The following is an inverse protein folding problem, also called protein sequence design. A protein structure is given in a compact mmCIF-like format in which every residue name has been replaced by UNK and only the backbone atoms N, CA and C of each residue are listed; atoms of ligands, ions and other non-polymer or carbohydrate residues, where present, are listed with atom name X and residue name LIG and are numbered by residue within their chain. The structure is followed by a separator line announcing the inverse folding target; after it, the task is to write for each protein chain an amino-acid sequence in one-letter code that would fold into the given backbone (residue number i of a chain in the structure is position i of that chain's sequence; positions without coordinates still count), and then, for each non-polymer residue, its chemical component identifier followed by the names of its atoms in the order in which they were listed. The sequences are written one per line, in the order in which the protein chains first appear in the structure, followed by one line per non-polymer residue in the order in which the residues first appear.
data_IF_295717820546
#
_entry.id   IF_295717820546
#
_cell.length_a   1.000
_cell.length_b   1.000
_cell.length_c   1.000
_cell.angle_alpha   90.00
_cell.angle_beta   90.00
_cell.angle_gamma   90.00
#
_symmetry.space_group_name_H-M   'P 1'
#
loop_
_entity.id
_entity.type
_entity.pdbx_description
1 polymer ?
#
# COMPACT_ATOMS: atom_id res chain seq x y z
N UNK A 1 1.98 29.64 -10.92
CA UNK A 1 2.84 28.99 -10.22
C UNK A 1 2.94 27.55 -10.23
N UNK A 2 3.79 27.32 -10.61
CA UNK A 2 4.28 25.73 -10.85
C UNK A 2 4.14 25.04 -8.81
N UNK A 3 3.02 24.37 -9.10
CA UNK A 3 2.92 23.70 -8.25
C UNK A 3 3.75 22.27 -7.22
N UNK A 4 4.62 23.09 -6.74
CA UNK A 4 5.28 21.97 -6.22
C UNK A 4 4.70 21.00 -5.21
N UNK A 5 5.32 19.80 -5.29
CA UNK A 5 4.45 18.62 -5.08
C UNK A 5 5.73 18.24 -3.86
N UNK A 6 4.61 18.06 -2.83
CA UNK A 6 5.40 17.88 -1.42
C UNK A 6 6.19 15.99 -1.84
N UNK A 7 7.45 16.29 -1.60
CA UNK A 7 8.11 14.80 -1.11
C UNK A 7 7.98 13.83 -0.32
N UNK A 8 7.48 12.89 -0.68
CA UNK A 8 7.59 11.66 0.43
C UNK A 8 8.46 11.05 0.85
N UNK A 9 8.53 11.25 2.53
CA UNK A 9 9.64 10.78 3.01
C UNK A 9 9.87 9.03 2.99
N UNK A 10 10.99 8.51 2.71
CA UNK A 10 10.92 6.90 2.61
C UNK A 10 11.33 6.68 3.94
N UNK A 11 10.66 5.88 4.75
CA UNK A 11 10.61 5.05 6.20
C UNK A 11 10.07 3.44 6.19
N UNK A 12 10.70 3.13 7.19
CA UNK A 12 10.62 1.76 7.33
C UNK A 12 9.14 1.41 8.18
N UNK A 13 8.35 0.27 8.33
CA UNK A 13 7.04 0.15 9.10
C UNK A 13 7.49 0.13 10.26
N UNK A 14 8.63 -0.18 11.39
CA UNK A 14 9.39 0.11 12.54
C UNK A 14 9.75 1.50 13.03
N UNK A 15 10.03 2.64 12.30
CA UNK A 15 10.17 3.69 12.33
C UNK A 15 8.82 4.89 12.18
N UNK A 16 7.55 4.17 12.33
CA UNK A 16 6.56 5.42 11.91
C UNK A 16 6.52 5.81 13.79
N UNK A 17 6.18 6.95 13.84
CA UNK A 17 5.77 7.93 14.92
C UNK A 17 4.73 8.31 15.18
N UNK A 18 4.24 9.09 16.09
CA UNK A 18 3.10 10.13 16.64
C UNK A 18 3.64 11.59 15.49
N UNK A 19 5.02 11.47 15.67
CA UNK A 19 5.30 12.74 14.76
C UNK A 19 5.20 12.88 12.97
N UNK A 20 5.08 11.39 12.50
CA UNK A 20 5.03 11.02 11.01
C UNK A 20 3.44 11.65 10.89
N UNK A 21 2.41 11.33 11.98
CA UNK A 21 1.15 11.32 11.68
C UNK A 21 0.50 13.15 10.37
N UNK A 22 0.07 13.05 9.32
CA UNK A 22 -0.08 14.14 8.32
C UNK A 22 0.75 13.93 7.20
N UNK A 23 1.85 13.60 7.79
CA UNK A 23 2.89 14.14 6.50
C UNK A 23 2.91 12.70 5.32
N UNK A 24 3.78 13.00 4.27
CA UNK A 24 3.68 12.37 3.17
C UNK A 24 4.52 11.27 3.40
N UNK A 25 4.35 10.00 3.52
CA UNK A 25 5.40 8.89 3.56
C UNK A 25 5.72 7.67 2.26
N UNK A 26 6.16 7.34 1.87
CA UNK A 26 6.87 6.42 1.59
C UNK A 26 7.06 5.09 2.08
N UNK A 27 6.42 4.12 1.95
CA UNK A 27 6.69 2.86 2.87
C UNK A 27 6.46 1.62 1.97
N UNK A 28 7.83 0.56 2.18
CA UNK A 28 7.69 -0.79 1.96
C UNK A 28 7.34 -1.66 2.39
N UNK A 29 6.02 -2.80 2.26
CA UNK A 29 6.18 -3.99 3.78
C UNK A 29 5.55 -4.93 2.21
N UNK A 30 5.67 -6.10 2.98
CA UNK A 30 5.31 -7.49 2.38
C UNK A 30 3.41 -7.45 2.90
N UNK A 31 2.29 -7.52 1.46
CA UNK A 31 1.42 -8.23 2.01
C UNK A 31 0.28 -9.23 2.56
N UNK A 32 0.50 -9.00 3.75
CA UNK A 32 -0.42 -10.26 3.99
C UNK A 32 -1.62 -10.53 3.86
N UNK A 33 -3.21 -9.49 3.75
CA UNK A 33 -3.78 -9.89 3.37
C UNK A 33 -4.44 -8.63 3.04
N UNK A 34 -5.84 -8.74 2.43
CA UNK A 34 -6.41 -7.54 1.65
C UNK A 34 -7.93 -7.76 2.12
N UNK A 35 -8.44 -7.34 2.67
CA UNK A 35 -10.07 -6.63 2.93
C UNK A 35 -11.04 -5.94 2.03
N UNK A 36 -11.32 -6.96 0.55
CA UNK A 36 -11.96 -6.11 -0.36
C UNK A 36 -13.30 -5.80 0.44
N UNK A 37 -13.87 -5.45 1.41
CA UNK A 37 -15.53 -4.83 2.22
C UNK A 37 -14.83 -3.98 2.57
N UNK A 38 -13.87 -3.95 3.35
CA UNK A 38 -13.27 -2.49 3.76
C UNK A 38 -12.06 -1.80 3.54
N UNK A 39 -11.57 -2.10 1.86
CA UNK A 39 -10.61 -2.19 1.82
C UNK A 39 -9.15 -1.53 2.22
N UNK A 40 -9.09 -2.38 3.28
CA UNK A 40 -7.75 -2.62 4.18
C UNK A 40 -6.78 -3.35 3.48
N UNK A 41 -5.41 -3.24 3.73
CA UNK A 41 -4.46 -4.14 3.59
C UNK A 41 -3.83 -4.41 4.57
N UNK A 42 -3.27 -5.58 5.18
CA UNK A 42 -2.34 -5.38 6.28
C UNK A 42 -0.69 -5.36 5.35
N UNK A 43 -0.28 -4.46 5.61
CA UNK A 43 0.78 -4.65 5.46
C UNK A 43 2.02 -4.87 6.72
N UNK A 44 3.02 -5.36 6.17
CA UNK A 44 4.09 -6.21 7.19
C UNK A 44 5.35 -5.97 7.08
N UNK A 45 6.60 -5.86 7.79
CA UNK A 45 7.86 -5.92 7.82
C UNK A 45 8.29 -6.40 9.22
N UNK A 46 8.83 -7.31 8.81
CA UNK A 46 9.72 -8.44 10.15
C UNK A 46 8.59 -8.66 11.32
N UNK A 47 8.99 -7.74 12.52
CA UNK A 47 7.48 -7.95 13.22
C UNK A 47 6.36 -6.82 13.13
N UNK A 48 6.40 -6.15 12.61
CA UNK A 48 5.50 -4.48 12.80
C UNK A 48 4.65 -5.36 11.51
N UNK A 49 3.32 -4.80 11.87
CA UNK A 49 2.69 -4.45 10.76
C UNK A 49 1.63 -3.03 11.10
N UNK A 50 0.93 -2.90 9.49
CA UNK A 50 0.28 -1.32 9.52
C UNK A 50 -0.97 -1.64 8.31
N UNK A 51 -1.55 -0.90 8.77
CA UNK A 51 -3.04 -0.72 8.44
C UNK A 51 -3.34 0.00 7.64
N UNK A 52 -3.32 -0.43 5.80
CA UNK A 52 -3.47 0.89 4.91
C UNK A 52 -4.95 0.60 4.38
N UNK A 53 -5.08 1.94 4.65
CA UNK A 53 -6.71 2.29 3.57
C UNK A 53 -6.22 2.55 2.18
N UNK A 54 -6.85 1.37 1.24
CA UNK A 54 -6.68 1.15 -0.12
C UNK A 54 -8.09 1.87 -0.96
N UNK A 55 -8.86 2.82 -0.54
CA UNK A 55 -9.93 2.72 -0.93
C UNK A 55 -9.98 3.92 -1.71
N UNK A 56 -8.85 4.60 -2.29
CA UNK A 56 -8.33 5.89 -2.87
C UNK A 56 -7.59 4.56 -4.29
N UNK A 57 -7.10 4.21 -3.85
CA UNK A 57 -6.37 3.28 -5.07
C UNK A 57 -7.00 2.21 -5.76
N UNK A 58 -8.03 1.39 -5.22
CA UNK A 58 -8.69 0.73 -6.01
C UNK A 58 -10.01 0.95 -7.08
N UNK A 59 -9.72 0.55 -8.34
CA UNK A 59 -10.87 1.09 -9.09
C UNK A 59 -11.72 -0.07 -8.43
N UNK A 60 -13.10 0.15 -8.20
CA UNK A 60 -13.94 -0.73 -8.15
C UNK A 60 -15.00 -1.94 -9.13
N UNK A 61 -14.56 -1.35 -10.31
CA UNK A 61 -15.05 -1.64 -11.08
C UNK A 61 -13.63 -3.00 -11.73
N UNK A 62 -12.42 -3.05 -11.13
CA UNK A 62 -11.42 -3.99 -11.13
C UNK A 62 -11.83 -4.77 -10.36
N UNK A 63 -12.07 -4.69 -9.15
CA UNK A 63 -12.51 -5.64 -8.03
C UNK A 63 -13.76 -6.55 -8.54
N UNK A 64 -14.86 -6.11 -9.30
CA UNK A 64 -15.97 -6.64 -10.05
C UNK A 64 -15.66 -7.74 -10.64
N UNK A 65 -14.71 -6.55 -11.41
CA UNK A 65 -14.39 -8.21 -13.47
C UNK A 65 -13.70 -9.55 -12.70
N UNK A 66 -12.91 -9.74 -11.25
CA UNK A 66 -12.51 -10.62 -10.82
C UNK A 66 -13.29 -11.78 -10.55
N UNK A 67 -14.44 -11.39 -9.80
CA UNK A 67 -15.46 -12.08 -9.43
C UNK A 67 -16.20 -12.34 -10.53
N UNK A 68 -16.36 -11.90 -11.96
CA UNK A 68 -17.17 -12.51 -12.69
C UNK A 68 -16.42 -12.83 -13.55
N UNK A 69 -15.56 -13.28 -13.82
CA UNK A 69 -14.74 -14.54 -14.71
C UNK A 69 -14.46 -15.65 -14.62
N UNK A 70 -15.27 -16.45 -13.72
CA UNK A 70 -15.73 -17.82 -13.91
C UNK A 70 -16.77 -18.02 -14.77
N UNK A 71 -17.69 -17.76 -15.06
CA UNK A 71 -18.92 -17.45 -15.98
C UNK A 71 -18.80 -17.45 -17.73
N UNK A 72 -18.14 -18.62 -18.36
CA UNK A 72 -18.14 -19.17 -19.33
C UNK A 72 -18.09 -18.27 -20.59
N UNK A 73 -16.92 -18.30 -21.25
CA UNK A 73 -16.58 -17.62 -22.46
C UNK A 73 -17.92 -18.07 -23.71
N UNK A 74 -19.15 -17.68 -23.28
CA UNK A 74 -19.84 -17.58 -24.81
C UNK A 74 -19.29 -17.21 -25.88
N UNK A 75 -18.91 -17.84 -27.29
CA UNK A 75 -18.85 -17.33 -28.04
C UNK A 75 -19.60 -16.60 -28.81
N UNK A 76 -20.18 -15.38 -28.72
CA UNK A 76 -20.79 -14.37 -29.27
C UNK A 76 -19.90 -13.32 -30.11
N UNK A 77 -20.54 -13.21 -31.39
CA UNK A 77 -19.58 -12.41 -32.63
C UNK A 77 -20.56 -11.27 -32.50
N UNK A 78 -19.52 -10.06 -32.41
CA UNK A 78 -19.77 -9.05 -32.84
C UNK A 78 -20.68 -7.83 -32.55
N UNK A 79 -20.14 -7.22 -31.51
CA UNK A 79 -20.59 -6.33 -30.44
C UNK A 79 -19.47 -5.21 -30.59
N UNK A 80 -19.84 -4.19 -31.17
CA UNK A 80 -18.74 -3.23 -30.99
C UNK A 80 -18.43 -2.59 -29.37
N UNK A 81 -18.08 -3.34 -28.68
CA UNK A 81 -17.93 -2.86 -26.89
C UNK A 81 -16.89 -1.73 -27.16
N UNK A 82 -17.66 -0.69 -26.87
CA UNK A 82 -16.82 0.67 -26.55
C UNK A 82 -15.70 0.43 -25.41
N UNK A 83 -15.04 0.25 -25.40
CA UNK A 83 -13.78 0.12 -24.81
C UNK A 83 -13.65 1.91 -24.15
N UNK A 84 -13.88 1.95 -23.08
CA UNK A 84 -14.10 3.44 -22.27
C UNK A 84 -12.42 3.11 -21.97
N UNK A 85 -11.97 4.38 -22.40
CA UNK A 85 -10.43 4.69 -21.98
C UNK A 85 -9.94 5.00 -20.78
N UNK A 86 -10.55 4.19 -19.92
CA UNK A 86 -9.90 4.27 -18.51
C UNK A 86 -8.94 3.56 -18.61
N UNK A 87 -8.00 4.86 -18.17
CA UNK A 87 -6.19 4.68 -17.64
C UNK A 87 -6.08 3.22 -17.53
N UNK A 88 -5.60 2.48 -18.25
CA UNK A 88 -5.02 1.27 -18.20
C UNK A 88 -3.46 1.12 -17.53
N UNK A 89 -3.37 2.44 -16.88
CA UNK A 89 -1.63 2.59 -15.71
C UNK A 89 -1.64 1.93 -14.57
N UNK A 90 -3.07 2.06 -13.58
CA UNK A 90 -2.52 1.32 -12.65
C UNK A 90 -2.47 -0.30 -12.28
N UNK A 91 -1.80 -0.78 -11.95
CA UNK A 91 -1.86 -2.49 -12.14
C UNK A 91 -2.14 -2.59 -10.84
N UNK A 92 -3.20 -2.95 -10.45
CA UNK A 92 -3.95 -3.46 -9.47
C UNK A 92 -4.20 -4.80 -9.14
N UNK A 93 -3.19 -5.94 -9.69
CA UNK A 93 -2.82 -7.08 -9.64
C UNK A 93 -2.15 -6.90 -8.76
N UNK A 94 -1.18 -6.49 -7.69
CA UNK A 94 -0.77 -6.61 -6.59
C UNK A 94 -1.95 -6.59 -5.17
N UNK A 95 -3.09 -6.31 -5.74
CA UNK A 95 -4.53 -6.96 -4.77
C UNK A 95 -4.85 -8.02 -4.29
N UNK A 96 -4.39 -8.85 -5.68
CA UNK A 96 -4.72 -10.44 -6.11
C UNK A 96 -3.68 -10.82 -6.19
N UNK A 97 -2.00 -10.88 -5.72
CA UNK A 97 -0.70 -11.50 -5.35
C UNK A 97 -0.61 -11.29 -3.72
N UNK A 98 -1.09 -12.12 -3.29
CA UNK A 98 -1.21 -12.54 -1.78
C UNK A 98 0.93 -12.55 -1.32
N UNK A 99 1.10 -12.03 -0.49
CA UNK A 99 2.16 -12.15 0.27
C UNK A 99 3.44 -11.22 -1.15
N UNK A 100 3.41 -10.80 -2.08
CA UNK A 100 3.78 -9.68 -2.63
C UNK A 100 4.45 -8.56 -1.91
N UNK A 101 5.41 -8.08 -2.45
CA UNK A 101 6.39 -6.58 -1.36
C UNK A 101 5.53 -5.54 -2.53
N UNK A 102 5.09 -4.15 -1.61
CA UNK A 102 4.40 -3.23 -2.59
C UNK A 102 5.35 -2.42 -2.01
N UNK A 103 5.33 -1.05 -2.74
CA UNK A 103 5.39 0.26 -2.17
C UNK A 103 4.01 0.98 -1.88
N UNK A 104 3.71 1.77 -0.90
CA UNK A 104 2.19 2.20 -0.42
C UNK A 104 3.16 4.07 -0.35
N UNK A 105 2.72 4.60 -0.79
CA UNK A 105 2.85 6.31 -0.46
C UNK A 105 1.25 6.76 -0.23
N UNK A 106 1.55 7.35 1.27
CA UNK A 106 0.19 7.73 2.14
C UNK A 106 1.07 9.01 2.69
N UNK A 107 -0.58 9.08 3.92
CA UNK A 107 -0.27 10.18 5.09
C UNK A 107 -0.70 9.04 6.57
N UNK A 108 -0.16 8.99 7.37
CA UNK A 108 -0.30 7.84 8.41
C UNK A 108 -1.85 9.12 9.27
N UNK A 109 -2.51 8.55 9.42
CA UNK A 109 -3.53 9.03 10.06
C UNK A 109 -4.12 8.20 11.36
N UNK A 110 -4.39 9.45 12.05
CA UNK A 110 -5.26 8.70 13.85
C UNK A 110 -6.51 8.36 13.32
N UNK A 111 -6.51 7.40 13.81
CA UNK A 111 -8.09 6.83 13.83
C UNK A 111 -8.40 6.67 15.16
N UNK A 112 -9.94 7.31 15.56
CA UNK A 112 -10.34 7.17 17.27
C UNK A 112 -11.14 6.20 17.11
N UNK A 113 -10.97 5.44 16.45
CA UNK A 113 -12.11 4.14 16.65
C UNK A 113 -11.37 2.40 16.17
N UNK A 114 -11.10 1.77 16.72
CA UNK A 114 -10.41 0.54 16.09
C UNK A 114 -10.80 0.14 14.99
N UNK A 115 -9.89 -0.30 13.93
CA UNK A 115 -10.25 -0.50 12.35
C UNK A 115 -11.00 -2.24 12.49
N UNK A 116 -11.65 -2.55 12.07
CA UNK A 116 -11.60 -4.30 11.83
C UNK A 116 -9.75 -5.00 11.23
N UNK A 117 -9.13 -5.61 11.91
CA UNK A 117 -7.93 -6.29 11.61
C UNK A 117 -8.54 -7.39 10.32
N UNK A 118 -7.92 -7.27 9.47
CA UNK A 118 -8.00 -8.75 8.60
C UNK A 118 -7.47 -9.58 9.04
N UNK A 119 -8.41 -10.34 8.71
CA UNK A 119 -8.32 -12.17 9.42
C UNK A 119 -6.47 -12.42 8.88
N UNK A 120 -5.85 -12.88 9.85
CA UNK A 120 -4.19 -13.37 9.70
C UNK A 120 -4.11 -14.79 9.85
N UNK A 121 -3.60 -15.18 8.63
CA UNK A 121 -3.10 -16.45 8.30
C UNK A 121 -2.79 -17.30 9.55
N UNK A 122 -3.39 -18.77 10.10
CA UNK A 122 -3.11 -19.00 11.60
C UNK A 122 -1.76 -19.72 11.43
N UNK A 123 -1.01 -19.62 10.46
CA UNK A 123 0.67 -20.49 10.25
C UNK A 123 1.54 -19.50 10.57
N UNK A 124 1.13 -18.05 10.83
CA UNK A 124 1.72 -16.75 11.03
C UNK A 124 2.14 -16.16 12.30
N UNK A 125 2.77 -15.53 12.98
CA UNK A 125 2.63 -14.93 14.23
C UNK A 125 2.25 -14.06 14.27
N UNK A 126 1.70 -13.64 15.46
CA UNK A 126 0.79 -11.77 15.26
C UNK A 126 1.84 -11.03 15.29
N UNK A 127 1.92 -10.15 14.48
CA UNK A 127 2.67 -9.11 13.88
C UNK A 127 2.33 -7.86 14.76
N UNK A 128 2.80 -7.53 15.46
CA UNK A 128 2.75 -5.92 16.32
C UNK A 128 1.88 -5.34 15.29
N UNK A 129 0.87 -4.85 16.06
CA UNK A 129 -0.36 -3.99 14.96
C UNK A 129 -0.42 -2.76 15.82
N UNK A 130 -0.69 -1.93 15.74
CA UNK A 130 -0.72 -0.48 16.56
C UNK A 130 -2.29 -0.30 15.47
N UNK A 131 -3.34 -0.21 16.30
CA UNK A 131 -4.77 -0.19 15.36
C UNK A 131 -5.07 1.54 15.38
N UNK A 132 -4.98 2.34 16.10
CA UNK A 132 -4.50 3.54 16.29
C UNK A 132 -4.06 4.95 14.88
N UNK A 133 -3.14 3.77 14.17
CA UNK A 133 -2.84 4.41 13.15
C UNK A 133 -2.89 3.80 11.53
N UNK A 134 -3.45 4.39 10.76
CA UNK A 134 -3.98 3.65 9.74
C UNK A 134 -3.30 4.61 8.49
N UNK A 135 -2.57 3.97 7.45
CA UNK A 135 -1.74 4.84 6.30
C UNK A 135 -2.98 4.94 5.23
N UNK A 136 -3.30 6.10 5.28
CA UNK A 136 -4.29 6.64 3.94
C UNK A 136 -3.34 6.82 2.76
N UNK A 137 -3.52 5.83 2.03
CA UNK A 137 -2.83 5.19 0.67
C UNK A 137 -3.31 6.15 -0.06
N UNK A 138 -2.23 7.01 -0.97
CA UNK A 138 -2.40 7.57 -2.45
C UNK A 138 -2.10 6.83 -3.62
N UNK A 139 -1.06 6.04 -3.21
CA UNK A 139 -0.47 4.88 -4.40
C UNK A 139 0.39 3.78 -3.49
N UNK A 140 -0.43 2.59 -4.54
CA UNK A 140 0.07 1.30 -4.11
C UNK A 140 1.09 1.10 -5.66
N UNK A 141 2.16 0.61 -5.12
CA UNK A 141 2.75 0.06 -6.50
C UNK A 141 3.60 -1.36 -6.28
N UNK A 142 3.09 -2.58 -7.42
CA UNK A 142 4.33 -3.83 -6.72
C UNK A 142 5.87 -3.35 -6.78
N UNK A 143 6.39 -4.27 -5.53
CA UNK A 143 7.37 -4.15 -5.53
C UNK A 143 8.23 -5.30 -5.20
N UNK A 144 8.24 -6.10 -6.46
CA UNK A 144 8.45 -7.59 -6.85
C UNK A 144 10.06 -8.07 -6.58
N UNK A 145 11.16 -7.20 -6.87
CA UNK A 145 12.35 -6.97 -7.05
C UNK A 145 13.18 -6.40 -5.33
N UNK A 146 12.41 -6.08 -4.56
CA UNK A 146 12.44 -4.97 -3.56
C UNK A 146 13.35 -5.91 -2.77
N UNK A 147 14.53 -5.91 -2.64
CA UNK A 147 15.58 -6.33 -1.12
C UNK A 147 15.34 -5.68 -0.01
N UNK A 148 14.71 -6.26 0.92
CA UNK A 148 14.36 -5.26 2.23
C UNK A 148 15.42 -5.14 2.93
N UNK A 149 16.23 -6.07 2.84
CA UNK A 149 17.83 -5.65 3.37
C UNK A 149 18.87 -4.59 3.33
N UNK A 150 18.54 -4.58 2.21
CA UNK A 150 19.28 -3.68 1.32
C UNK A 150 18.71 -2.22 1.45
N UNK A 151 17.39 -2.22 1.40
CA UNK A 151 16.85 -1.26 1.66
C UNK A 151 16.80 -0.49 3.20
N UNK A 152 17.00 -1.29 4.52
CA UNK A 152 16.68 -0.64 5.69
C UNK A 152 18.94 -0.92 5.98
N UNK A 153 19.63 -1.23 5.34
CA UNK A 153 21.13 -0.35 4.98
C UNK A 153 21.26 0.68 4.26
N UNK A 154 20.15 0.73 3.22
CA UNK A 154 20.55 2.45 2.93
C UNK A 154 19.81 3.42 4.02
N UNK A 155 18.73 3.10 4.29
CA UNK A 155 17.60 3.99 5.15
C UNK A 155 18.78 4.52 6.47
N UNK A 156 19.80 3.00 7.36
CA UNK A 156 20.16 3.40 8.48
C UNK A 156 21.48 3.96 7.59
N UNK A 157 21.77 4.01 6.82
CA UNK A 157 23.00 5.16 6.35
C UNK A 157 22.50 6.02 5.81
N UNK A 158 21.57 6.84 5.70
CA UNK A 158 20.62 8.04 5.47
C UNK A 158 20.51 8.57 6.79
N UNK A 159 20.22 7.98 7.52
CA UNK A 159 19.41 8.23 9.26
C UNK A 159 21.08 8.98 9.53
N UNK A 160 22.18 8.66 9.24
CA UNK A 160 23.38 8.75 10.23
C UNK A 160 23.60 10.07 9.29
N UNK A 161 23.15 10.47 8.52
CA UNK A 161 23.81 11.98 7.73
C UNK A 161 23.17 12.77 8.45
N UNK A 162 23.63 13.76 9.10
CA UNK A 162 23.39 14.69 9.89
C UNK A 162 22.80 15.72 8.76
N UNK A 163 21.54 16.65 9.11
CA UNK A 163 21.01 17.60 7.98
C UNK A 163 22.46 18.68 7.56
N UNK A 164 22.97 18.46 6.39
CA UNK A 164 24.42 19.22 6.14
C UNK A 164 23.60 20.53 6.04
N UNK A 165 24.64 21.00 6.75
CA UNK A 165 24.23 23.13 7.62
C UNK A 165 24.29 23.97 6.27
N UNK A 166 24.20 23.49 4.85
CA UNK A 166 24.22 24.55 3.82
C UNK A 166 23.11 25.72 4.23
N UNK A 167 23.24 26.68 4.42
CA UNK A 167 22.32 27.95 4.51
C UNK A 167 21.98 27.92 2.97
N UNK A 168 20.58 27.77 2.73
CA UNK A 168 19.78 28.35 1.88
C UNK A 168 19.89 29.49 1.49
#
# INVERSE_FOLDING_TARGET
MPQQVDSATVIMLDCITDDDIGRKLRIAGRMLTYDAESALVLLHDASHALLVDVSLCIDADVLLSVQSGGAKEERGSNGNTMVTMRDRNVDHRWALERKGYVWVVGYPERVDHDLPIPELPAYLPAPVIDPSIVMRAVLVAPARDLNMVQLRSVLAEMAEVPPTPYPV
#
